data_IF_449306519663
#
_entry.id   IF_449306519663
#
_cell.length_a   1.000
_cell.length_b   1.000
_cell.length_c   1.000
_cell.angle_alpha   90.00
_cell.angle_beta   90.00
_cell.angle_gamma   90.00
#
_symmetry.space_group_name_H-M   'P 1'
#
loop_
_entity.id
_entity.type
_entity.pdbx_description
1 polymer ?
#
# COMPACT_ATOMS: atom_id res chain seq x y z
N UNK A 1 15.91 3.65 17.31
CA UNK A 1 15.06 3.75 16.52
C UNK A 1 13.75 5.09 16.62
N UNK A 2 13.24 5.71 16.20
CA UNK A 2 11.98 6.67 16.71
C UNK A 2 10.53 5.24 16.29
N UNK A 3 10.04 5.72 17.16
CA UNK A 3 8.69 4.21 16.81
C UNK A 3 7.78 4.94 15.68
N UNK A 4 7.13 4.25 15.23
CA UNK A 4 6.75 4.06 13.85
C UNK A 4 5.21 5.16 14.03
N UNK A 5 4.68 5.97 13.06
CA UNK A 5 3.49 7.05 13.59
C UNK A 5 2.62 5.94 13.00
N UNK A 6 1.44 6.14 14.19
CA UNK A 6 0.36 5.37 13.51
C UNK A 6 -0.37 6.04 12.34
N UNK A 7 -0.25 7.42 12.65
CA UNK A 7 -0.69 7.83 11.30
C UNK A 7 0.38 8.16 10.05
N UNK A 8 -0.53 7.41 8.83
CA UNK A 8 0.38 7.51 7.25
C UNK A 8 -0.40 6.96 6.37
N UNK A 9 0.26 7.74 5.14
CA UNK A 9 -0.03 7.24 4.01
C UNK A 9 1.05 6.28 3.78
N UNK A 10 0.04 5.05 2.68
CA UNK A 10 0.51 3.94 2.05
C UNK A 10 0.02 3.58 0.88
N UNK A 11 0.89 2.91 -0.18
CA UNK A 11 0.33 2.14 -1.55
C UNK A 11 0.09 1.02 -0.87
N UNK A 12 -0.59 -0.12 -1.77
CA UNK A 12 -0.63 -0.96 -1.91
C UNK A 12 -0.42 -1.28 -3.24
N UNK A 13 0.18 -2.37 -3.62
CA UNK A 13 0.56 -2.98 -4.89
C UNK A 13 -0.26 -3.64 -5.58
N UNK A 14 -0.93 -3.73 -7.08
CA UNK A 14 -1.49 -5.15 -7.40
C UNK A 14 -0.73 -5.54 -8.65
N UNK A 15 -0.92 -7.00 -8.97
CA UNK A 15 0.03 -7.85 -10.00
C UNK A 15 -0.36 -7.05 -11.50
N UNK A 16 -1.51 -6.79 -11.18
CA UNK A 16 -2.01 -6.05 -12.63
C UNK A 16 -1.24 -4.88 -12.50
N UNK A 17 -0.11 -3.90 -11.95
CA UNK A 17 0.15 -2.84 -12.11
C UNK A 17 -0.75 -1.75 -11.65
N UNK A 18 -2.27 -1.69 -11.09
CA UNK A 18 -2.67 -0.66 -10.34
C UNK A 18 -2.09 -1.12 -9.04
N UNK A 19 -2.52 0.36 -8.30
CA UNK A 19 -2.33 0.56 -7.13
C UNK A 19 -3.39 0.96 -6.11
N UNK A 20 -3.31 0.42 -4.78
CA UNK A 20 -4.45 1.30 -3.92
C UNK A 20 -3.48 2.01 -2.80
N UNK A 21 -3.87 3.64 -2.82
CA UNK A 21 -3.28 4.75 -2.15
C UNK A 21 -4.17 4.82 -0.83
N UNK A 22 -3.73 4.43 0.56
CA UNK A 22 -4.70 5.10 1.75
C UNK A 22 -4.00 5.79 3.10
N UNK A 23 -4.50 6.53 3.56
CA UNK A 23 -4.82 7.18 4.76
C UNK A 23 -5.04 5.96 5.88
N UNK A 24 -4.57 5.71 6.84
CA UNK A 24 -5.21 5.65 8.58
C UNK A 24 -4.30 6.38 9.36
N UNK A 25 -5.05 6.18 10.59
CA UNK A 25 -4.63 6.53 11.87
C UNK A 25 -4.68 5.54 13.18
N UNK A 26 -4.98 4.40 12.46
CA UNK A 26 -5.18 3.09 13.76
C UNK A 26 -3.38 2.43 13.47
N UNK A 27 -2.55 2.87 12.63
CA UNK A 27 -1.43 2.12 12.40
C UNK A 27 -1.60 1.28 10.78
N UNK A 28 -0.49 1.38 10.64
CA UNK A 28 -0.31 0.43 9.47
C UNK A 28 -0.25 -0.79 8.89
N UNK A 29 0.18 -1.88 10.04
CA UNK A 29 -0.17 -2.89 10.46
C UNK A 29 -1.67 -3.48 10.81
N UNK A 30 -2.56 -3.14 11.59
CA UNK A 30 -3.60 -2.97 12.52
C UNK A 30 -4.57 -2.49 10.62
N UNK A 31 -4.24 -1.98 9.97
CA UNK A 31 -5.08 -1.51 8.36
C UNK A 31 -4.52 -2.29 7.68
N UNK A 32 -3.58 -3.08 7.65
CA UNK A 32 -3.24 -3.93 6.28
C UNK A 32 -4.48 -5.55 7.00
N UNK A 33 -4.39 -5.08 8.33
CA UNK A 33 -5.63 -6.91 8.74
C UNK A 33 -6.90 -6.56 8.42
N UNK A 34 -7.57 -5.36 8.61
CA UNK A 34 -8.86 -5.05 8.08
C UNK A 34 -8.72 -5.69 6.62
N UNK A 35 -7.76 -4.46 5.82
CA UNK A 35 -7.63 -5.07 4.61
C UNK A 35 -7.50 -6.52 4.28
N UNK A 36 -6.63 -7.20 4.56
CA UNK A 36 -6.75 -8.55 4.07
C UNK A 36 -8.18 -9.65 4.77
N UNK A 37 -8.88 -9.12 5.49
CA UNK A 37 -10.39 -9.43 6.43
C UNK A 37 -11.51 -9.05 5.25
N UNK A 38 -11.03 -8.05 4.68
CA UNK A 38 -12.53 -8.02 3.62
C UNK A 38 -11.74 -8.31 2.42
N UNK A 39 -10.69 -8.47 2.09
CA UNK A 39 -10.55 -9.23 0.63
C UNK A 39 -10.65 -10.59 0.95
N UNK A 40 -10.26 -11.62 2.21
CA UNK A 40 -10.85 -12.80 2.73
C UNK A 40 -12.28 -12.84 2.83
N UNK A 41 -13.29 -12.06 2.22
CA UNK A 41 -14.94 -12.02 2.78
C UNK A 41 -15.20 -12.07 1.52
N UNK A 42 -14.53 -11.28 0.50
CA UNK A 42 -14.86 -11.31 -1.44
C UNK A 42 -16.12 -11.44 -1.31
N UNK A 43 -17.01 -10.10 -0.79
CA UNK A 43 -18.07 -10.11 -0.85
C UNK A 43 -18.67 -9.42 -1.91
N UNK A 44 -19.43 -9.26 -3.00
CA UNK A 44 -19.69 -8.69 -4.35
C UNK A 44 -20.57 -7.12 -3.98
N UNK A 45 -21.15 -7.30 -3.22
CA UNK A 45 -21.63 -5.65 -2.62
C UNK A 45 -20.58 -4.79 -1.93
N UNK A 46 -19.49 -5.68 -1.79
CA UNK A 46 -18.33 -4.99 -0.81
C UNK A 46 -18.57 -3.26 -1.58
N UNK A 47 -17.84 -2.57 -0.22
CA UNK A 47 -17.66 -1.08 -0.46
C UNK A 47 -15.99 -0.94 -0.40
N UNK A 48 -15.16 -1.90 -0.70
CA UNK A 48 -13.91 -1.99 -0.55
C UNK A 48 -13.18 -1.50 -1.99
N UNK A 49 -12.51 -0.86 -2.57
CA UNK A 49 -11.97 -0.07 -4.09
C UNK A 49 -11.51 -1.38 -3.71
N UNK A 50 -10.56 -2.05 -3.09
CA UNK A 50 -9.94 -3.40 -3.52
C UNK A 50 -10.58 -4.64 -3.79
N UNK A 51 -11.49 -4.79 -3.30
CA UNK A 51 -12.22 -6.01 -3.65
C UNK A 51 -12.79 -5.76 -5.04
N UNK A 52 -13.43 -4.77 -5.03
CA UNK A 52 -14.14 -3.75 -6.31
C UNK A 52 -13.35 -4.33 -7.70
N UNK A 53 -12.30 -3.72 -7.14
CA UNK A 53 -10.89 -4.18 -8.62
C UNK A 53 -10.75 -5.52 -8.73
N UNK A 54 -11.06 -6.33 -7.67
CA UNK A 54 -10.50 -7.79 -7.95
C UNK A 54 -12.21 -8.53 -8.99
N UNK A 55 -13.07 -8.02 -8.63
CA UNK A 55 -14.20 -8.68 -9.32
C UNK A 55 -14.41 -7.94 -10.42
N UNK A 56 -13.85 -6.76 -10.73
CA UNK A 56 -13.67 -5.80 -11.92
C UNK A 56 -12.86 -6.03 -12.92
N UNK A 57 -11.62 -6.98 -12.81
CA UNK A 57 -10.89 -7.71 -13.24
C UNK A 57 -11.01 -9.13 -13.35
N UNK A 58 -12.21 -9.65 -13.08
CA UNK A 58 -12.67 -11.08 -13.02
C UNK A 58 -11.61 -12.64 -12.50
N UNK A 59 -11.38 -11.78 -11.02
CA UNK A 59 -10.66 -12.90 -10.49
C UNK A 59 -8.77 -12.67 -10.83
N UNK A 60 -8.42 -11.90 -11.95
CA UNK A 60 -7.63 -11.79 -11.92
C UNK A 60 -6.29 -11.72 -11.46
N UNK A 61 -6.61 -10.83 -11.04
CA UNK A 61 -5.57 -9.97 -9.82
C UNK A 61 -5.92 -9.55 -8.64
N UNK A 62 -5.25 -9.33 -7.62
CA UNK A 62 -5.82 -9.18 -5.70
C UNK A 62 -4.53 -7.99 -5.68
N UNK A 63 -4.75 -7.15 -4.67
CA UNK A 63 -4.18 -6.15 -3.75
C UNK A 63 -3.23 -7.03 -2.90
N UNK A 64 -1.87 -6.86 -2.94
CA UNK A 64 -1.09 -8.17 -2.02
C UNK A 64 -1.04 -7.09 -0.71
N UNK A 65 -1.27 -7.42 0.37
CA UNK A 65 -1.22 -6.49 1.42
C UNK A 65 0.22 -6.71 2.07
N UNK A 66 0.97 -7.78 1.50
CA UNK A 66 2.27 -8.02 2.03
C UNK A 66 3.69 -7.19 1.49
N UNK A 67 2.74 -6.86 0.21
CA UNK A 67 3.64 -5.95 -0.44
C UNK A 67 3.67 -4.37 -0.40
N UNK A 68 2.34 -4.24 0.60
CA UNK A 68 2.60 -2.53 0.68
C UNK A 68 3.22 -2.20 1.44
N UNK A 69 3.64 -1.19 1.75
CA UNK A 69 4.41 0.14 2.06
C UNK A 69 3.97 1.49 2.64
N UNK A 70 4.71 2.11 3.48
CA UNK A 70 4.32 3.52 4.05
C UNK A 70 5.18 4.97 3.09
N UNK A 71 4.46 5.29 2.38
CA UNK A 71 4.87 6.27 1.43
C UNK A 71 5.68 7.39 2.30
N UNK A 72 4.77 7.80 3.26
CA UNK A 72 5.17 8.87 4.55
C UNK A 72 4.26 8.61 5.63
N UNK A 73 4.70 9.12 6.76
CA UNK A 73 3.89 9.58 8.37
C UNK A 73 3.11 11.14 8.45
N UNK A 74 2.02 11.52 8.51
CA UNK A 74 1.58 12.73 8.77
C UNK A 74 0.77 12.72 10.06
N UNK A 75 0.64 13.62 10.74
CA UNK A 75 -0.37 13.00 11.84
C UNK A 75 -1.32 14.01 11.38
N UNK A 76 -1.40 15.12 11.04
CA UNK A 76 -2.52 15.98 10.33
C UNK A 76 -3.79 15.28 9.56
N UNK A 77 -5.01 15.04 10.36
CA UNK A 77 -5.36 14.93 9.04
C UNK A 77 -6.26 15.37 7.97
N UNK A 78 -6.28 16.79 7.82
CA UNK A 78 -6.51 17.37 6.83
C UNK A 78 -4.96 16.97 5.94
N UNK A 79 -4.06 17.10 5.99
CA UNK A 79 -2.87 17.39 5.63
C UNK A 79 -2.53 16.03 5.36
N UNK A 80 -2.78 15.26 5.77
CA UNK A 80 -2.96 13.28 5.38
C UNK A 80 -3.82 13.42 4.37
N UNK A 81 -5.01 13.81 3.92
CA UNK A 81 -6.22 13.53 3.58
C UNK A 81 -5.97 14.56 1.87
N UNK A 82 -5.10 15.25 1.94
CA UNK A 82 -4.56 15.81 0.89
C UNK A 82 -3.43 15.35 0.09
N UNK A 83 -2.54 14.56 0.58
CA UNK A 83 -1.54 13.97 0.68
C UNK A 83 -1.87 13.06 -0.39
N UNK A 84 -2.80 11.99 0.60
CA UNK A 84 -3.77 11.05 -0.23
C UNK A 84 -4.15 10.80 -1.47
N UNK A 85 -5.08 11.98 -1.42
CA UNK A 85 -5.24 12.28 -3.06
C UNK A 85 -4.72 13.05 -4.20
N UNK A 86 -2.62 13.76 -3.53
CA UNK A 86 -1.94 14.13 -4.56
C UNK A 86 -1.68 12.47 -4.70
N UNK A 87 -1.05 11.36 -3.87
CA UNK A 87 -0.22 10.21 -4.39
C UNK A 87 -1.12 9.45 -4.94
N UNK A 88 -2.61 9.24 -4.74
CA UNK A 88 -3.47 8.65 -5.49
C UNK A 88 -3.34 8.98 -6.88
N UNK A 89 -3.17 10.42 -7.30
CA UNK A 89 -3.26 10.93 -8.98
C UNK A 89 -2.08 10.30 -9.54
N UNK A 90 -1.25 10.65 -8.68
CA UNK A 90 0.40 10.15 -9.35
C UNK A 90 0.45 9.19 -9.42
N UNK A 91 -0.08 7.89 -8.66
CA UNK A 91 0.10 6.62 -8.55
C UNK A 91 -0.93 5.87 -9.63
N UNK A 92 -1.50 6.60 -10.34
CA UNK A 92 -2.81 6.09 -10.82
C UNK A 92 -3.32 5.24 -9.84
N UNK A 93 -4.25 5.18 -9.02
CA UNK A 93 -4.49 4.41 -7.66
C UNK A 93 -5.93 3.96 -8.28
N UNK A 94 -6.53 3.19 -8.08
CA UNK A 94 -7.81 2.97 -8.28
C UNK A 94 -8.86 3.39 -7.52
N UNK A 95 -8.47 4.33 -6.57
CA UNK A 95 -9.53 5.13 -5.57
C UNK A 95 -9.81 6.33 -6.61
N UNK A 96 -11.48 5.95 -6.06
CA UNK A 96 -12.74 6.57 -6.99
C UNK A 96 -12.96 7.83 -6.58
N UNK A 97 -12.17 8.33 -5.17
CA UNK A 97 -13.16 9.22 -4.42
C UNK A 97 -11.94 10.10 -4.13
N UNK A 98 -10.70 10.14 -4.63
CA UNK A 98 -9.44 11.15 -4.29
C UNK A 98 -9.00 12.23 -4.98
N UNK A 99 -9.99 12.22 -6.25
CA UNK A 99 -10.16 13.41 -7.82
C UNK A 99 -9.56 14.75 -7.40
N UNK A 100 -8.72 15.10 -7.66
CA UNK A 100 -7.52 16.38 -7.45
C UNK A 100 -8.73 17.36 -8.50
N UNK A 101 -9.24 18.53 -8.29
CA UNK A 101 -9.60 19.53 -9.09
C UNK A 101 -8.76 19.72 -10.23
N UNK A 102 -9.02 19.63 -11.35
CA UNK A 102 -8.54 19.90 -13.03
C UNK A 102 -7.62 21.06 -12.74
N UNK A 103 -8.09 22.31 -12.21
CA UNK A 103 -7.07 23.35 -11.53
C UNK A 103 -6.30 23.09 -11.14
N UNK A 104 -5.73 22.56 -10.57
CA UNK A 104 -4.51 21.79 -9.53
C UNK A 104 -3.69 20.55 -10.60
N UNK A 105 -3.84 20.79 -12.08
CA UNK A 105 -3.23 19.76 -12.50
C UNK A 105 -1.91 20.05 -13.32
N UNK A 106 -1.65 21.38 -13.44
CA UNK A 106 -0.59 22.01 -14.06
C UNK A 106 0.81 21.91 -12.85
N UNK A 107 0.22 22.11 -12.04
CA UNK A 107 1.28 22.31 -10.43
C UNK A 107 1.30 20.96 -10.08
N UNK A 108 0.72 19.70 -10.41
CA UNK A 108 0.73 18.56 -9.68
C UNK A 108 1.78 18.23 -10.97
N UNK A 109 1.62 18.40 -12.41
CA UNK A 109 2.62 18.01 -13.44
C UNK A 109 4.04 18.07 -12.97
N UNK A 110 4.39 19.43 -12.53
CA UNK A 110 5.36 19.56 -11.89
C UNK A 110 6.38 19.12 -11.51
N UNK A 111 5.38 19.03 -10.29
CA UNK A 111 5.90 18.10 -8.69
C UNK A 111 5.96 16.52 -9.19
N UNK A 112 5.38 16.02 -10.15
CA UNK A 112 4.83 14.74 -10.15
C UNK A 112 6.69 13.80 -10.26
N UNK A 113 7.22 14.03 -10.88
CA UNK A 113 8.63 13.25 -10.79
C UNK A 113 9.13 13.34 -9.23
N UNK A 114 9.50 14.24 -8.95
CA UNK A 114 9.72 14.05 -7.38
C UNK A 114 8.94 13.39 -6.52
N UNK A 115 7.54 13.44 -6.89
CA UNK A 115 6.75 12.17 -5.91
C UNK A 115 6.95 11.05 -6.45
N UNK A 116 7.06 10.36 -7.82
CA UNK A 116 7.57 9.20 -8.11
C UNK A 116 8.69 8.76 -7.65
N UNK A 117 9.85 9.90 -7.68
CA UNK A 117 11.11 9.27 -7.03
C UNK A 117 11.13 8.71 -5.68
N UNK A 118 10.60 9.64 -4.63
CA UNK A 118 10.16 9.50 -3.24
C UNK A 118 9.20 8.19 -3.37
N UNK A 119 8.25 7.62 -3.55
CA UNK A 119 7.16 6.11 -3.87
C UNK A 119 8.47 5.45 -4.41
N UNK A 120 9.24 5.18 -5.03
CA UNK A 120 9.71 4.52 -6.14
C UNK A 120 11.16 3.92 -4.72
N UNK A 121 11.38 5.33 -4.07
CA UNK A 121 12.74 4.73 -2.55
C UNK A 121 12.28 4.14 -1.88
N UNK A 122 11.08 4.52 -1.51
CA UNK A 122 10.05 4.03 -0.62
C UNK A 122 9.51 2.34 -1.03
N UNK A 123 9.30 2.07 -2.12
CA UNK A 123 8.98 1.09 -2.48
C UNK A 123 10.60 -0.42 -2.07
N UNK A 124 11.45 0.28 -2.67
CA UNK A 124 13.00 -0.31 -2.93
C UNK A 124 13.66 -0.69 -1.54
N UNK A 125 13.21 0.22 -0.76
CA UNK A 125 13.76 0.25 0.70
C UNK A 125 12.99 -0.47 1.51
N UNK A 126 11.70 -0.69 0.97
CA UNK A 126 10.78 -2.07 1.79
C UNK A 126 10.77 -3.23 1.16
N UNK A 127 11.45 -3.55 0.35
CA UNK A 127 11.75 -4.87 -0.81
C UNK A 127 12.81 -5.50 0.38
N UNK A 128 14.09 -4.08 0.14
CA UNK A 128 15.30 -4.70 0.95
C UNK A 128 15.07 -5.10 2.22
N UNK A 129 14.48 -4.64 2.77
CA UNK A 129 14.47 -5.32 4.52
C UNK A 129 13.62 -6.14 4.46
N UNK A 130 13.11 -6.82 3.26
CA UNK A 130 12.14 -8.24 3.17
C UNK A 130 13.31 -9.26 2.25
N UNK A 131 14.08 -8.85 1.87
CA UNK A 131 15.15 -10.12 1.74
C UNK A 131 16.02 -10.01 2.52
N UNK A 132 16.65 -8.98 3.78
CA UNK A 132 17.47 -9.19 4.72
C UNK A 132 16.94 -10.38 5.30
N UNK A 133 15.58 -9.98 6.01
CA UNK A 133 14.84 -10.84 7.21
C UNK A 133 14.69 -12.33 6.96
N UNK A 134 14.59 -12.92 5.29
CA UNK A 134 14.62 -14.42 4.82
C UNK A 134 16.17 -14.93 4.67
N UNK A 135 17.39 -14.34 5.14
CA UNK A 135 18.47 -15.03 4.41
C UNK A 135 18.80 -15.65 6.84
N UNK A 136 18.23 -15.37 7.44
CA UNK A 136 18.26 -15.88 8.95
C UNK A 136 17.66 -16.76 9.44
N UNK A 137 16.62 -17.52 8.51
CA UNK A 137 15.76 -18.47 8.68
C UNK A 137 15.79 -19.76 8.21
N UNK A 138 17.32 -20.57 7.72
CA UNK A 138 17.57 -21.38 6.91
C UNK A 138 18.96 -21.90 7.78
N UNK A 139 18.89 -22.48 9.07
CA UNK A 139 20.01 -23.20 9.54
C UNK A 139 19.24 -24.78 10.08
N UNK A 140 19.10 -25.53 8.87
CA UNK A 140 18.25 -26.65 9.64
C UNK A 140 19.32 -27.22 10.47
N UNK A 141 18.66 -28.43 11.63
CA UNK A 141 19.21 -29.50 12.00
C UNK A 141 18.03 -30.76 11.39
N UNK A 142 18.68 -31.58 11.30
CA UNK A 142 17.89 -32.95 10.63
C UNK A 142 18.42 -33.92 11.73
N UNK A 143 17.70 -34.56 12.53
CA UNK A 143 18.41 -35.18 13.16
C UNK A 143 17.08 -36.49 13.30
N UNK A 144 17.12 -37.48 12.72
CA UNK A 144 17.16 -38.82 12.84
C UNK A 144 16.13 -39.53 13.88
N UNK A 145 15.11 -40.24 13.06
CA UNK A 145 14.26 -41.16 13.72
C UNK A 145 15.61 -42.66 13.80
N UNK A 146 15.77 -42.79 15.08
CA UNK A 146 15.75 -44.20 14.98
C UNK A 146 15.12 -45.28 16.13
N UNK A 147 14.75 -46.67 15.79
CA UNK A 147 13.79 -47.49 16.62
C UNK A 147 13.75 -47.56 17.81
#
# INVERSE_FOLDING_TARGET
>A
MKPQSKSNIYQIPCECGATNVGETKVGFHQRMIQHEKLIEQDDDNSKSEMVQHHHQKGWQCMLDTEKAFIIEDEIDRRKRRIKESIYSTVSQSINRRNEIEKLWTPLLYEVEPSIKGIISSRERNFSDKRSVQRQDGDSGTAEEEED
#
